data_IF_446135385666
#
_entry.id   IF_446135385666
#
_cell.length_a   1.000
_cell.length_b   1.000
_cell.length_c   1.000
_cell.angle_alpha   90.00
_cell.angle_beta   90.00
_cell.angle_gamma   90.00
#
_symmetry.space_group_name_H-M   'P 1'
#
loop_
_entity.id
_entity.type
_entity.pdbx_description
1 polymer ?
#
# COMPACT_ATOMS: atom_id res chain seq x y z
N UNK A 1 38.90 -3.88 -31.46
CA UNK A 1 38.63 -4.16 -30.12
C UNK A 1 37.61 -3.29 -28.92
N UNK A 2 36.71 -4.54 -28.58
CA UNK A 2 36.07 -3.79 -28.04
C UNK A 2 36.47 -4.13 -26.58
N UNK A 3 36.31 -2.83 -25.63
CA UNK A 3 36.75 -3.47 -24.19
C UNK A 3 35.44 -3.32 -23.21
N UNK A 4 35.56 -4.78 -23.08
CA UNK A 4 34.47 -5.96 -21.87
C UNK A 4 34.20 -4.73 -20.87
N UNK A 5 33.01 -3.52 -20.47
CA UNK A 5 32.36 -3.01 -19.84
C UNK A 5 32.63 -4.12 -18.09
N UNK A 6 33.21 -3.60 -17.30
CA UNK A 6 33.59 -4.70 -16.13
C UNK A 6 32.39 -5.07 -15.62
N UNK A 7 32.75 -6.74 -15.30
CA UNK A 7 31.88 -7.50 -15.00
C UNK A 7 31.79 -6.86 -13.66
N UNK A 8 30.77 -6.20 -13.11
CA UNK A 8 30.00 -6.18 -11.48
C UNK A 8 30.08 -7.71 -11.07
N UNK A 9 30.93 -7.91 -10.20
CA UNK A 9 31.30 -8.80 -9.25
C UNK A 9 29.72 -8.82 -8.53
N UNK A 10 29.18 -10.09 -8.36
CA UNK A 10 27.94 -10.29 -7.87
C UNK A 10 28.73 -10.06 -6.13
N UNK A 11 28.44 -9.09 -5.44
CA UNK A 11 29.14 -8.81 -4.37
C UNK A 11 28.53 -9.48 -3.30
N UNK A 12 29.62 -10.49 -2.64
CA UNK A 12 29.69 -11.62 -1.66
C UNK A 12 28.87 -11.06 -0.10
N UNK A 13 28.44 -12.32 0.20
CA UNK A 13 28.11 -11.92 1.85
C UNK A 13 28.71 -11.47 3.09
N UNK A 14 29.88 -11.55 2.83
CA UNK A 14 30.88 -11.20 3.81
C UNK A 14 31.06 -9.75 3.79
N UNK A 15 30.99 -8.81 2.98
CA UNK A 15 30.92 -7.62 2.70
C UNK A 15 29.82 -6.56 3.80
N UNK A 16 28.85 -7.63 3.91
CA UNK A 16 27.79 -6.89 4.32
C UNK A 16 27.85 -7.57 6.29
N UNK A 17 28.70 -8.43 6.64
CA UNK A 17 29.41 -8.00 7.74
C UNK A 17 29.33 -6.98 8.63
N UNK A 18 28.72 -7.20 9.84
CA UNK A 18 28.64 -5.47 10.72
C UNK A 18 27.77 -4.59 10.35
N UNK A 19 27.34 -5.23 9.73
CA UNK A 19 25.56 -4.27 9.13
C UNK A 19 24.65 -4.99 9.08
N UNK A 20 23.45 -4.11 9.63
CA UNK A 20 21.89 -4.73 9.43
C UNK A 20 21.58 -4.49 7.46
N UNK A 21 20.57 -5.48 7.51
CA UNK A 21 20.27 -5.68 5.89
C UNK A 21 18.44 -5.27 6.20
N UNK A 22 18.04 -4.53 5.41
CA UNK A 22 16.91 -4.45 4.96
C UNK A 22 16.76 -4.63 3.86
N UNK A 23 15.84 -5.60 3.68
CA UNK A 23 14.73 -6.35 1.96
C UNK A 23 13.73 -5.31 1.79
N UNK A 24 14.03 -4.14 0.94
CA UNK A 24 12.33 -3.59 1.27
C UNK A 24 11.86 -3.62 -0.50
N UNK A 25 10.68 -4.36 0.04
CA UNK A 25 9.44 -4.81 -0.93
C UNK A 25 8.25 -4.11 -1.23
N UNK A 26 8.00 -3.37 -1.82
CA UNK A 26 6.62 -2.70 -2.97
C UNK A 26 5.66 -3.87 -1.96
N UNK A 27 4.80 -3.14 -1.14
CA UNK A 27 3.28 -3.59 -0.69
C UNK A 27 2.80 -3.03 -1.32
N UNK A 28 1.63 -4.47 -2.25
CA UNK A 28 0.81 -4.21 -3.55
C UNK A 28 -0.57 -4.82 -3.07
N UNK A 29 -1.38 -4.49 -3.16
CA UNK A 29 -3.30 -4.91 -3.14
C UNK A 29 -3.41 -4.59 -4.36
N UNK A 30 -4.09 -5.78 -4.80
CA UNK A 30 -5.31 -5.69 -5.89
C UNK A 30 -6.17 -5.11 -5.65
N UNK A 31 -6.68 -4.23 -6.49
CA UNK A 31 -8.29 -3.73 -6.49
C UNK A 31 -9.00 -4.90 -5.91
N UNK A 32 -10.13 -4.68 -5.58
CA UNK A 32 -11.40 -5.65 -4.98
C UNK A 32 -12.07 -5.94 -6.12
N UNK A 33 -11.70 -5.48 -7.44
CA UNK A 33 -12.74 -6.02 -8.63
C UNK A 33 -12.35 -7.27 -8.72
N UNK A 34 -13.48 -8.19 -9.83
CA UNK A 34 -12.87 -9.60 -10.14
C UNK A 34 -12.34 -8.88 -11.72
N UNK A 35 -11.36 -8.52 -11.53
CA UNK A 35 -10.55 -7.95 -13.29
C UNK A 35 -9.45 -9.93 -13.15
N UNK A 36 -10.23 -10.33 -14.32
CA UNK A 36 -8.99 -11.44 -14.26
C UNK A 36 -7.56 -10.92 -14.57
N UNK A 37 -7.35 -10.01 -15.66
CA UNK A 37 -6.19 -9.68 -15.84
C UNK A 37 -4.92 -9.25 -14.65
N UNK A 38 -5.70 -8.57 -13.83
CA UNK A 38 -5.27 -7.73 -12.81
C UNK A 38 -5.01 -9.11 -11.59
N UNK A 39 -5.84 -10.20 -11.55
CA UNK A 39 -5.26 -10.98 -10.61
C UNK A 39 -3.98 -11.16 -11.27
N UNK A 40 -4.00 -11.85 -12.32
CA UNK A 40 -2.67 -12.64 -13.28
C UNK A 40 -1.53 -11.92 -13.28
N UNK A 41 -1.69 -10.41 -13.44
CA UNK A 41 -0.50 -9.48 -12.88
C UNK A 41 -0.01 -9.37 -11.79
N UNK A 42 -0.81 -9.34 -10.77
CA UNK A 42 -0.69 -8.99 -9.32
C UNK A 42 0.34 -10.68 -8.36
N UNK A 43 -0.20 -11.85 -8.88
CA UNK A 43 0.42 -12.81 -9.13
C UNK A 43 1.39 -13.35 -9.55
N UNK A 44 2.19 -12.53 -10.61
CA UNK A 44 3.45 -12.62 -11.37
C UNK A 44 4.17 -11.81 -10.26
N UNK A 45 3.70 -10.55 -9.80
CA UNK A 45 4.53 -9.71 -9.11
C UNK A 45 4.82 -10.65 -7.95
N UNK A 46 3.55 -11.16 -7.36
CA UNK A 46 3.82 -11.84 -6.10
C UNK A 46 4.82 -12.85 -6.17
N UNK A 47 5.04 -13.83 -7.15
CA UNK A 47 5.58 -15.17 -7.44
C UNK A 47 7.25 -14.72 -7.68
N UNK A 48 7.10 -13.05 -8.35
CA UNK A 48 8.91 -13.14 -8.78
C UNK A 48 9.36 -12.09 -7.58
N UNK A 49 8.31 -11.52 -6.69
CA UNK A 49 8.84 -10.99 -5.86
C UNK A 49 9.05 -11.73 -4.48
N UNK A 50 8.86 -13.14 -4.28
CA UNK A 50 8.61 -14.10 -3.27
C UNK A 50 10.57 -15.08 -3.98
N UNK A 51 10.48 -15.26 -5.04
CA UNK A 51 11.60 -15.91 -5.45
C UNK A 51 12.75 -14.27 -5.51
N UNK A 52 12.86 -13.54 -5.55
CA UNK A 52 14.19 -12.61 -5.36
C UNK A 52 14.05 -12.62 -4.01
N UNK A 53 13.42 -12.30 -3.03
CA UNK A 53 13.18 -12.60 -1.33
C UNK A 53 13.90 -14.06 -0.85
N UNK A 54 13.56 -14.88 -1.29
CA UNK A 54 13.99 -16.06 -1.46
C UNK A 54 16.04 -15.97 -1.85
N UNK A 55 15.99 -15.70 -3.05
CA UNK A 55 17.50 -15.39 -3.56
C UNK A 55 18.27 -14.93 -2.22
N UNK A 56 17.82 -13.49 -1.82
CA UNK A 56 18.34 -12.63 -0.81
C UNK A 56 18.20 -12.88 0.45
N UNK A 57 16.91 -13.76 1.00
CA UNK A 57 17.75 -14.34 2.47
C UNK A 57 18.81 -15.43 2.34
N UNK A 58 18.56 -16.26 1.41
CA UNK A 58 19.75 -17.41 1.43
C UNK A 58 21.42 -16.77 1.24
N UNK A 59 21.37 -16.08 0.42
CA UNK A 59 22.88 -15.24 0.03
C UNK A 59 22.95 -14.10 1.28
N UNK A 60 21.89 -13.75 2.21
CA UNK A 60 22.52 -13.08 3.40
C UNK A 60 22.17 -13.61 4.78
N UNK A 61 21.86 -14.76 4.62
CA UNK A 61 22.29 -15.93 5.86
C UNK A 61 21.10 -15.97 6.54
N UNK A 62 20.13 -15.67 6.00
CA UNK A 62 18.63 -16.02 6.55
C UNK A 62 17.65 -14.78 6.61
N UNK A 63 16.53 -14.96 7.09
CA UNK A 63 15.66 -13.51 7.56
C UNK A 63 15.61 -13.61 8.89
N UNK A 64 15.51 -12.50 10.20
CA UNK A 64 15.31 -13.09 11.11
C UNK A 64 13.96 -11.96 11.41
N UNK A 65 13.62 -10.60 10.99
CA UNK A 65 12.61 -9.93 11.35
C UNK A 65 11.67 -9.76 9.74
N UNK A 66 10.53 -9.41 10.38
CA UNK A 66 9.23 -8.84 9.23
C UNK A 66 9.06 -8.20 9.58
N UNK A 67 8.87 -6.69 8.76
CA UNK A 67 7.83 -5.65 9.37
C UNK A 67 7.06 -5.29 7.93
N UNK A 68 5.43 -5.25 8.37
CA UNK A 68 4.50 -5.07 7.57
C UNK A 68 3.71 -3.89 7.61
N UNK A 69 3.42 -3.10 6.79
CA UNK A 69 2.82 -2.01 6.94
C UNK A 69 1.13 -1.89 6.95
N UNK A 70 0.96 -1.40 8.16
CA UNK A 70 -0.24 -1.51 8.50
C UNK A 70 -0.71 -2.72 9.89
N UNK A 71 0.40 -2.83 10.10
CA UNK A 71 0.65 -4.06 11.59
C UNK A 71 0.82 -3.52 12.59
N UNK A 72 -0.01 -3.48 13.88
CA UNK A 72 -0.03 -2.89 14.82
C UNK A 72 0.58 -3.45 16.06
N UNK A 73 -0.10 -4.93 16.03
CA UNK A 73 0.58 -6.45 16.84
C UNK A 73 1.46 -7.27 16.09
N UNK A 74 2.30 -7.91 16.57
CA UNK A 74 3.17 -8.73 15.76
C UNK A 74 2.84 -9.94 15.93
N UNK A 75 3.70 -11.23 15.85
CA UNK A 75 3.78 -12.43 16.50
C UNK A 75 2.40 -13.29 15.62
N UNK A 76 1.69 -14.02 16.50
CA UNK A 76 0.77 -14.92 16.02
C UNK A 76 -0.62 -14.36 15.74
N UNK A 77 -1.06 -13.66 17.05
CA UNK A 77 -2.15 -12.38 16.69
C UNK A 77 -1.93 -10.93 14.91
N UNK A 78 -0.91 -10.49 15.13
CA UNK A 78 -0.59 -10.37 13.85
C UNK A 78 -0.89 -11.41 12.64
N UNK A 79 -0.69 -11.95 12.82
CA UNK A 79 -0.59 -13.24 11.37
C UNK A 79 -1.93 -13.25 11.38
N UNK A 80 -2.42 -13.54 12.51
CA UNK A 80 -4.14 -13.45 12.06
C UNK A 80 -4.82 -12.44 11.82
N UNK A 81 -4.41 -11.16 12.02
CA UNK A 81 -4.86 -10.38 11.50
C UNK A 81 -4.31 -10.26 10.38
N UNK A 82 -3.52 -10.25 9.48
CA UNK A 82 -2.95 -10.06 7.82
C UNK A 82 -3.80 -11.01 7.09
N UNK A 83 -4.73 -12.47 8.28
CA UNK A 83 -5.27 -13.17 7.49
C UNK A 83 -6.90 -12.73 6.56
N UNK A 84 -7.11 -11.54 7.52
CA UNK A 84 -8.29 -11.12 7.02
C UNK A 84 -8.30 -10.11 6.00
N UNK A 85 -6.96 -9.36 6.01
CA UNK A 85 -6.83 -8.59 5.07
C UNK A 85 -6.43 -8.76 3.71
N UNK A 86 -4.91 -9.56 3.72
CA UNK A 86 -4.63 -10.07 2.31
C UNK A 86 -3.95 -11.27 2.22
N UNK A 87 -4.63 -12.52 1.61
CA UNK A 87 -4.48 -14.10 1.95
C UNK A 87 -3.29 -14.35 1.13
N UNK A 88 -2.29 -13.34 0.31
CA UNK A 88 -0.93 -13.58 -0.21
C UNK A 88 -0.11 -13.33 0.80
N UNK A 89 -0.24 -11.86 0.95
CA UNK A 89 1.02 -11.51 2.39
C UNK A 89 0.39 -12.71 3.66
N UNK A 90 -0.26 -12.79 3.78
CA UNK A 90 -0.68 -13.64 5.38
C UNK A 90 0.31 -15.32 4.80
N UNK A 91 -0.15 -15.84 3.31
CA UNK A 91 0.61 -16.72 3.22
C UNK A 91 1.85 -16.46 2.96
N UNK A 92 2.44 -15.84 2.43
CA UNK A 92 3.76 -15.10 2.57
C UNK A 92 4.71 -15.29 3.79
N UNK A 93 3.99 -14.46 4.44
CA UNK A 93 4.46 -13.76 5.58
C UNK A 93 4.29 -15.03 6.67
N UNK A 94 3.53 -16.48 6.51
CA UNK A 94 3.24 -17.87 7.08
C UNK A 94 4.46 -18.07 7.88
N UNK A 95 5.12 -18.44 5.66
CA UNK A 95 5.72 -19.48 5.48
C UNK A 95 7.42 -19.16 6.07
N UNK A 96 7.75 -17.85 5.69
CA UNK A 96 8.86 -16.98 6.52
C UNK A 96 8.87 -17.44 8.40
N UNK A 97 7.38 -16.74 9.03
CA UNK A 97 7.69 -17.18 10.18
C UNK A 97 8.08 -18.19 10.91
N UNK A 98 7.15 -19.48 9.99
CA UNK A 98 7.34 -21.20 10.32
C UNK A 98 8.95 -21.07 10.08
N UNK A 99 9.68 -20.67 9.53
CA UNK A 99 11.22 -20.51 9.13
C UNK A 99 12.38 -19.74 10.15
N UNK A 100 11.50 -19.30 11.27
CA UNK A 100 11.89 -19.05 12.35
C UNK A 100 12.07 -16.86 12.32
N UNK A 101 11.48 -16.41 11.35
CA UNK A 101 11.48 -15.39 11.22
C UNK A 101 10.65 -14.33 12.00
N UNK A 102 10.78 -13.42 13.13
CA UNK A 102 9.70 -12.71 14.01
C UNK A 102 8.74 -11.93 13.27
N UNK A 103 7.61 -11.77 13.28
CA UNK A 103 6.74 -10.76 12.72
C UNK A 103 6.49 -9.58 13.81
N UNK A 104 7.35 -8.39 13.64
CA UNK A 104 7.32 -7.39 14.39
C UNK A 104 5.98 -6.01 14.53
N UNK A 105 5.39 -5.80 15.44
CA UNK A 105 4.40 -4.81 15.48
C UNK A 105 5.53 -3.53 14.72
N UNK A 106 4.45 -3.04 13.54
CA UNK A 106 5.85 -2.19 12.48
C UNK A 106 5.10 -0.49 12.95
N UNK A 107 3.95 -0.77 12.98
CA UNK A 107 3.12 0.50 13.74
C UNK A 107 2.61 0.57 14.71
N UNK A 108 2.51 1.97 15.21
CA UNK A 108 1.36 2.46 16.45
C UNK A 108 -0.17 2.83 16.14
N UNK A 109 -1.09 1.75 16.62
CA UNK A 109 -1.89 1.38 16.55
C UNK A 109 -3.05 3.24 16.02
N UNK A 110 -2.89 4.12 17.48
CA UNK A 110 -3.12 5.26 17.49
C UNK A 110 -3.06 6.20 16.42
N UNK A 111 -1.59 6.06 15.99
CA UNK A 111 -1.04 7.02 14.60
C UNK A 111 -1.66 6.65 13.19
N UNK A 112 -1.42 5.11 13.33
CA UNK A 112 -2.22 4.59 12.08
C UNK A 112 -3.87 4.95 11.78
N UNK A 113 -4.50 4.67 13.06
CA UNK A 113 -6.05 5.05 12.95
C UNK A 113 -6.13 6.65 12.72
N UNK A 114 -5.47 7.37 13.21
CA UNK A 114 -5.40 8.73 13.08
C UNK A 114 -4.90 9.18 11.12
N UNK A 115 -3.85 8.66 10.92
CA UNK A 115 -4.02 8.91 9.62
C UNK A 115 -4.87 8.11 8.34
N UNK A 116 -5.30 7.25 8.90
CA UNK A 116 -6.11 6.41 7.73
C UNK A 116 -7.71 7.43 8.25
N UNK A 117 -8.10 7.74 9.03
CA UNK A 117 -9.56 8.47 9.50
C UNK A 117 -8.97 10.23 8.66
N UNK A 118 -8.03 10.58 8.76
CA UNK A 118 -7.81 11.54 8.06
C UNK A 118 -7.83 11.40 6.12
N UNK A 119 -6.90 10.35 5.87
CA UNK A 119 -6.82 9.90 4.63
C UNK A 119 -8.65 9.93 4.14
N UNK A 120 -9.52 9.10 4.67
CA UNK A 120 -10.97 9.24 4.50
C UNK A 120 -11.70 10.94 4.31
N UNK A 121 -11.14 11.49 5.31
CA UNK A 121 -11.70 13.04 5.79
C UNK A 121 -11.22 13.60 3.74
N UNK A 122 -10.06 13.27 3.69
CA UNK A 122 -9.95 13.84 2.10
C UNK A 122 -10.37 13.54 0.84
N UNK A 123 -10.67 12.34 1.48
CA UNK A 123 -11.83 11.73 -0.10
C UNK A 123 -13.26 12.16 -0.38
N UNK A 124 -13.46 13.39 1.20
CA UNK A 124 -14.82 13.92 0.85
C UNK A 124 -14.60 14.85 0.04
N UNK A 125 -15.57 15.48 -0.83
CA UNK A 125 -15.88 16.42 -1.26
C UNK A 125 -15.69 17.80 -0.28
N UNK A 126 -14.93 18.92 0.00
CA UNK A 126 -14.83 19.88 1.08
C UNK A 126 -15.25 21.47 0.05
N UNK A 127 -15.84 22.04 0.65
CA UNK A 127 -16.39 23.28 0.37
C UNK A 127 -15.53 24.40 0.63
N UNK A 128 -14.66 23.76 2.05
CA UNK A 128 -14.19 24.93 2.54
C UNK A 128 -12.58 24.82 1.75
N UNK A 129 -11.57 25.50 1.40
CA UNK A 129 -10.26 25.58 0.85
C UNK A 129 -9.69 25.62 2.22
N UNK A 130 -9.48 26.17 3.37
CA UNK A 130 -9.02 26.65 4.59
C UNK A 130 -9.34 25.13 5.56
N UNK A 131 -10.77 24.57 5.27
CA UNK A 131 -10.42 23.25 5.90
C UNK A 131 -9.50 22.63 4.99
N UNK A 132 -9.93 22.03 3.78
CA UNK A 132 -8.72 21.35 3.09
C UNK A 132 -7.80 21.48 3.33
N UNK A 133 -6.62 22.74 3.50
CA UNK A 133 -5.39 22.64 3.96
C UNK A 133 -5.14 22.30 5.17
N UNK A 134 -5.60 22.79 6.18
CA UNK A 134 -5.43 22.11 7.67
C UNK A 134 -5.55 20.72 7.45
N UNK A 135 -6.52 20.52 6.68
CA UNK A 135 -6.62 18.45 6.52
C UNK A 135 -5.30 17.77 6.61
N UNK A 136 -5.09 18.38 5.36
CA UNK A 136 -3.95 18.29 4.55
C UNK A 136 -2.58 18.22 5.53
N UNK A 137 -2.73 19.34 6.30
CA UNK A 137 -1.35 19.50 7.14
C UNK A 137 -1.33 18.65 8.39
N UNK A 138 -2.72 18.09 8.93
CA UNK A 138 -2.60 17.53 10.19
C UNK A 138 -2.42 15.86 9.50
N UNK A 139 -2.61 15.50 8.01
CA UNK A 139 -2.25 14.55 7.58
C UNK A 139 -0.79 14.57 7.14
N UNK A 140 -0.44 15.21 7.23
CA UNK A 140 1.45 15.18 6.85
C UNK A 140 1.69 15.25 7.61
N UNK A 141 1.62 15.19 8.72
CA UNK A 141 2.28 15.75 10.36
C UNK A 141 2.15 14.21 10.75
N UNK A 142 0.71 13.68 10.70
CA UNK A 142 0.58 12.32 11.38
C UNK A 142 0.92 11.32 10.32
N UNK A 143 1.22 11.26 9.38
CA UNK A 143 1.54 10.57 8.41
C UNK A 143 3.54 10.45 8.27
N UNK A 144 3.96 12.03 9.06
CA UNK A 144 5.50 11.83 9.35
C UNK A 144 5.64 11.25 10.46
N UNK A 145 4.77 10.97 11.80
CA UNK A 145 5.05 10.16 12.81
C UNK A 145 4.81 8.60 12.36
N UNK A 146 4.01 8.13 11.98
CA UNK A 146 3.53 6.96 11.40
C UNK A 146 4.95 6.23 11.14
N UNK A 147 5.93 7.14 9.80
CA UNK A 147 7.10 6.46 9.30
C UNK A 147 8.27 7.00 10.22
N UNK A 148 8.24 7.94 11.15
CA UNK A 148 9.24 8.10 12.11
C UNK A 148 8.64 6.45 13.58
N UNK A 149 7.64 6.49 13.41
CA UNK A 149 7.16 5.13 14.41
C UNK A 149 8.31 4.09 13.50
N UNK A 150 7.65 3.89 12.52
CA UNK A 150 8.20 2.37 11.65
C UNK A 150 9.54 2.32 11.58
N UNK A 151 9.96 3.33 11.24
CA UNK A 151 11.87 3.81 11.46
C UNK A 151 12.60 3.53 12.49
N UNK A 152 11.90 3.89 13.81
CA UNK A 152 12.41 3.42 15.32
C UNK A 152 11.87 2.23 15.71
N UNK A 153 10.84 1.38 15.30
CA UNK A 153 10.71 0.23 15.41
C UNK A 153 11.74 -0.88 14.87
N UNK A 154 12.09 -0.65 13.63
CA UNK A 154 13.44 -1.34 12.69
C UNK A 154 14.64 -0.92 13.45
N UNK A 155 14.81 0.05 13.74
CA UNK A 155 16.11 0.64 14.71
C UNK A 155 16.11 -0.33 15.85
N UNK A 156 15.48 -0.46 16.71
CA UNK A 156 15.19 -1.09 18.02
C UNK A 156 15.11 -2.64 17.99
N UNK A 157 14.41 -3.37 16.95
CA UNK A 157 14.20 -4.43 16.82
C UNK A 157 15.57 -5.37 15.65
N UNK A 158 15.84 -4.47 15.16
CA UNK A 158 17.10 -4.93 13.49
C UNK A 158 18.08 -5.12 14.59
N UNK A 159 18.69 -6.21 14.83
CA UNK A 159 20.42 -6.07 15.47
C UNK A 159 21.36 -6.47 14.32
N UNK A 160 22.55 -6.02 15.36
CA UNK A 160 23.72 -6.51 14.00
C UNK A 160 23.61 -7.74 13.23
N UNK A 161 24.45 -7.75 11.79
CA UNK A 161 24.17 -8.45 10.71
C UNK A 161 22.77 -9.16 11.32
N UNK A 162 21.67 -8.81 11.39
CA UNK A 162 20.67 -9.54 11.04
C UNK A 162 19.99 -8.59 9.89
N UNK A 163 19.41 -9.55 9.19
CA UNK A 163 18.72 -9.57 8.06
C UNK A 163 16.51 -9.54 8.19
N UNK A 164 16.11 -8.26 7.89
CA UNK A 164 14.61 -7.79 7.94
C UNK A 164 14.34 -7.39 6.69
N UNK A 165 12.57 -7.99 6.48
CA UNK A 165 12.26 -7.46 5.65
C UNK A 165 11.42 -6.43 5.81
N UNK A 166 11.15 -5.72 5.06
CA UNK A 166 10.22 -4.57 5.10
C UNK A 166 8.82 -4.34 3.89
N UNK A 167 7.67 -5.12 4.18
CA UNK A 167 6.67 -4.99 2.83
C UNK A 167 5.92 -3.57 3.52
N UNK A 168 5.85 -2.64 2.74
CA UNK A 168 5.59 -1.46 2.41
C UNK A 168 5.41 -0.33 1.38
N UNK A 169 4.53 0.70 1.20
CA UNK A 169 4.07 1.08 0.12
C UNK A 169 5.00 1.75 -0.51
N UNK A 170 5.31 2.00 -1.94
CA UNK A 170 6.45 2.86 -2.26
C UNK A 170 6.90 3.78 -2.27
N UNK A 171 6.13 4.96 -1.73
CA UNK A 171 6.09 6.15 -1.27
C UNK A 171 6.46 6.75 -0.03
N UNK A 172 6.67 5.52 0.76
CA UNK A 172 6.79 5.08 2.06
C UNK A 172 7.85 6.80 2.59
N UNK A 173 7.98 7.34 3.98
CA UNK A 173 9.26 8.08 3.93
C UNK A 173 9.98 7.75 5.14
N UNK A 174 9.79 6.57 5.47
CA UNK A 174 10.84 5.95 6.50
C UNK A 174 12.08 6.44 5.93
N UNK A 175 13.18 7.09 7.13
CA UNK A 175 14.31 7.38 6.92
C UNK A 175 15.57 6.15 7.77
N UNK A 176 15.56 5.29 7.10
CA UNK A 176 16.89 3.81 7.63
C UNK A 176 17.81 5.19 8.50
N UNK A 177 18.27 3.85 9.49
CA UNK A 177 19.79 4.37 10.07
C UNK A 177 20.47 4.13 8.84
N UNK A 178 21.82 5.14 9.05
CA UNK A 178 23.18 5.19 8.08
C UNK A 178 23.66 3.62 8.05
N UNK A 179 23.73 2.61 9.30
CA UNK A 179 24.28 1.51 9.12
C UNK A 179 23.35 0.70 9.03
N UNK A 180 22.34 0.60 8.34
CA UNK A 180 20.97 -0.12 7.35
C UNK A 180 21.23 -0.16 6.24
N UNK A 181 21.90 -1.48 5.77
CA UNK A 181 22.16 -1.64 4.10
C UNK A 181 20.72 -1.94 3.86
N UNK A 182 20.14 -1.38 2.55
CA UNK A 182 18.40 -1.86 2.31
C UNK A 182 18.37 -2.08 1.07
N UNK A 183 18.43 -3.69 0.66
CA UNK A 183 17.90 -3.98 -0.38
C UNK A 183 16.58 -4.11 -1.15
N UNK A 184 16.52 -2.71 -2.23
CA UNK A 184 15.12 -2.79 -2.86
C UNK A 184 14.79 -4.29 -3.56
N UNK A 185 13.83 -4.85 -3.63
CA UNK A 185 13.36 -6.18 -4.15
C UNK A 185 12.25 -5.33 -4.72
N UNK A 186 12.32 -5.12 -6.45
CA UNK A 186 11.55 -4.71 -7.59
C UNK A 186 11.51 -5.62 -9.05
N UNK A 187 11.14 -6.55 -8.73
CA UNK A 187 10.77 -7.41 -10.23
C UNK A 187 10.17 -6.54 -10.74
N UNK A 188 10.44 -7.08 -12.07
CA UNK A 188 10.60 -6.43 -13.46
C UNK A 188 8.43 -6.35 -13.15
N UNK A 189 7.78 -7.68 -12.86
CA UNK A 189 6.35 -7.61 -12.52
C UNK A 189 5.72 -6.71 -12.03
N UNK A 190 6.60 -6.07 -11.08
CA UNK A 190 6.23 -3.95 -10.50
C UNK A 190 5.74 -3.81 -11.62
N UNK A 191 6.66 -3.42 -12.79
CA UNK A 191 6.19 -2.25 -13.74
C UNK A 191 5.29 -2.73 -14.67
N UNK A 192 4.84 -3.95 -14.75
CA UNK A 192 3.97 -4.92 -15.14
C UNK A 192 2.46 -4.40 -15.00
N UNK A 193 2.21 -4.51 -13.05
CA UNK A 193 1.39 -4.19 -12.08
C UNK A 193 1.16 -2.73 -12.52
N UNK A 194 2.16 -1.70 -12.73
CA UNK A 194 1.99 -0.09 -12.27
C UNK A 194 0.99 0.04 -13.64
N UNK A 195 1.63 -0.64 -15.20
CA UNK A 195 0.67 -0.20 -16.10
C UNK A 195 -0.88 -0.38 -16.08
N UNK A 196 -0.77 -2.16 -15.65
CA UNK A 196 -1.87 -2.38 -15.48
C UNK A 196 -2.90 -1.60 -14.78
N UNK A 197 -2.33 -1.10 -13.37
CA UNK A 197 -3.14 -0.36 -12.47
C UNK A 197 -3.42 1.09 -12.99
N UNK A 198 -2.68 1.84 -13.73
CA UNK A 198 -2.99 2.77 -14.38
C UNK A 198 -3.88 3.03 -15.54
N UNK A 199 -3.57 1.72 -16.05
CA UNK A 199 -5.04 2.15 -17.24
C UNK A 199 -6.19 1.52 -16.65
N UNK A 200 -6.25 0.40 -15.69
CA UNK A 200 -7.50 0.01 -15.07
C UNK A 200 -8.08 1.80 -14.47
N UNK A 201 -7.51 2.24 -13.60
CA UNK A 201 -7.55 3.42 -13.20
C UNK A 201 -8.42 4.48 -14.13
N UNK A 202 -7.87 4.76 -15.07
CA UNK A 202 -8.15 5.43 -16.13
C UNK A 202 -9.91 5.17 -16.71
N UNK A 203 -9.40 3.98 -16.75
CA UNK A 203 -11.12 3.28 -17.56
C UNK A 203 -11.87 3.50 -16.45
N UNK A 204 -11.52 3.26 -15.22
CA UNK A 204 -13.20 3.19 -14.25
C UNK A 204 -13.00 4.91 -13.91
N UNK A 205 -12.68 5.47 -14.01
CA UNK A 205 -12.90 7.29 -14.28
C UNK A 205 -13.52 7.81 -15.31
N UNK A 206 -12.81 7.32 -16.36
CA UNK A 206 -14.08 7.40 -17.63
C UNK A 206 -15.64 7.08 -17.77
N UNK A 207 -15.58 5.88 -17.19
CA UNK A 207 -16.90 4.82 -16.91
C UNK A 207 -18.02 5.86 -15.39
N UNK A 208 -17.01 6.30 -14.64
CA UNK A 208 -17.79 7.33 -13.65
C UNK A 208 -18.11 8.74 -14.27
N UNK A 209 -17.71 9.01 -15.15
CA UNK A 209 -17.79 10.54 -15.70
C UNK A 209 -18.69 10.22 -16.75
N UNK A 210 -19.31 9.20 -17.30
CA UNK A 210 -19.93 8.57 -18.12
C UNK A 210 -21.49 8.27 -17.67
N UNK A 211 -21.21 7.88 -16.47
CA UNK A 211 -22.66 7.19 -15.90
C UNK A 211 -22.98 8.76 -14.68
N UNK A 212 -22.29 9.97 -14.40
CA UNK A 212 -22.50 11.13 -14.45
C UNK A 212 -23.52 11.93 -15.02
N UNK A 213 -23.05 12.23 -16.01
CA UNK A 213 -23.18 13.01 -17.67
C UNK A 213 -24.53 12.68 -17.63
N UNK A 214 -24.69 11.05 -17.87
CA UNK A 214 -25.98 10.54 -18.41
C UNK A 214 -27.63 10.69 -17.47
N UNK A 215 -26.98 11.21 -16.07
CA UNK A 215 -27.84 11.53 -14.98
C UNK A 215 -28.58 12.84 -15.20
N UNK A 216 -27.46 13.65 -16.21
CA UNK A 216 -27.64 15.20 -16.10
C UNK A 216 -28.68 15.87 -17.06
N UNK A 217 -28.29 14.58 -18.31
CA UNK A 217 -29.17 15.00 -19.87
C UNK A 217 -30.96 14.60 -18.91
N UNK A 218 -31.18 13.55 -18.26
CA UNK A 218 -32.57 13.20 -17.93
C UNK A 218 -33.38 13.92 -17.56
N UNK A 219 -32.87 15.14 -17.04
CA UNK A 219 -33.85 16.22 -16.09
C UNK A 219 -34.67 17.86 -16.78
N UNK A 220 -34.75 17.42 -17.93
CA UNK A 220 -35.58 19.20 -17.83
C UNK A 220 -36.83 18.65 -19.05
N UNK A 221 -38.24 18.71 -18.82
CA UNK A 221 -38.90 19.94 -19.05
C UNK A 221 -40.24 19.90 -17.99
N UNK A 222 -39.99 21.45 -18.13
CA UNK A 222 -40.80 22.56 -17.13
C UNK A 222 -42.37 22.75 -18.12
N UNK A 223 -43.56 22.69 -17.17
CA UNK A 223 -44.70 23.02 -17.24
C UNK A 223 -45.63 22.32 -18.38
N UNK A 224 -47.31 22.43 -17.98
CA UNK A 224 -48.22 23.29 -17.21
C UNK A 224 -48.69 22.94 -16.07
N UNK A 225 -49.09 23.76 -15.23
CA UNK A 225 -50.13 23.86 -14.48
C UNK A 225 -50.76 24.82 -15.03
N UNK A 226 -52.07 24.65 -15.70
CA UNK A 226 -53.06 25.83 -15.52
C UNK A 226 -53.87 25.69 -14.39
N UNK A 227 -53.56 26.82 -13.52
CA UNK A 227 -54.86 27.23 -12.54
C UNK A 227 -55.83 27.96 -13.35
N UNK A 228 -56.82 27.30 -13.03
CA UNK A 228 -58.13 28.20 -13.69
C UNK A 228 -59.27 27.84 -12.54
N UNK A 229 -59.36 29.09 -11.85
CA UNK A 229 -60.61 28.46 -10.44
C UNK A 229 -62.00 28.75 -10.66
N UNK A 230 -62.56 28.11 -9.64
CA UNK A 230 -64.02 28.49 -9.42
C UNK A 230 -65.48 27.97 -9.97
N UNK A 231 -66.39 27.64 -9.12
CA UNK A 231 -67.40 28.06 -8.59
C UNK A 231 -68.57 26.81 -8.44
N UNK A 232 -68.99 26.98 -7.05
CA UNK A 232 -70.66 26.21 -7.03
C UNK A 232 -71.29 25.22 -7.25
N UNK A 233 -71.83 24.09 -6.77
CA UNK A 233 -72.27 24.20 -5.77
C UNK A 233 -73.40 22.82 -5.20
N UNK A 234 -73.87 22.63 -4.33
CA UNK A 234 -75.21 21.84 -4.01
C UNK A 234 -75.54 20.29 -3.96
N UNK A 235 -75.38 19.88 -2.34
CA UNK A 235 -76.11 19.07 -1.92
C UNK A 235 -77.43 18.15 -2.94
N UNK A 236 -77.18 16.89 -2.56
CA UNK A 236 -77.49 16.33 -1.61
C UNK A 236 -77.23 14.90 -1.78
#
# INVERSE_FOLDING_TARGET
>A
MAEELGRIQRPTASQYNGRRKLLLVPLIYGPQADDPTGAAVLQNYWEQMQTQVGALEEALGGLQHIYHESLTIGGPEGLEQLSAADQRSHAFISDKTQSGAVLEPTEDMDVLLETLDLQRCMMIPLASPSVGSRLQEWHADSNRQRYEYIANQIDSTLGENETGLLLISERHQVQFPTDVEVFYVSPPALDEYRRWFQNWMAQQQAAAGQSSETVEEGSVEPDDIDEGEDGESGAD
#
